data_IF_109520920925
#
_entry.id   IF_109520920925
#
_cell.length_a   1.000
_cell.length_b   1.000
_cell.length_c   1.000
_cell.angle_alpha   90.00
_cell.angle_beta   90.00
_cell.angle_gamma   90.00
#
_symmetry.space_group_name_H-M   'P 1'
#
loop_
_entity.id
_entity.type
_entity.pdbx_description
1 polymer ?
#
# COMPACT_ATOMS: atom_id res chain seq x y z
N UNK A 1 -31.73 17.03 81.35
CA UNK A 1 -30.91 15.92 80.87
C UNK A 1 -30.55 16.05 79.44
N UNK A 2 -29.82 16.56 78.64
CA UNK A 2 -29.68 16.40 77.37
C UNK A 2 -28.67 15.58 76.56
N UNK A 3 -29.41 14.56 76.35
CA UNK A 3 -27.78 13.67 75.59
C UNK A 3 -27.47 14.49 74.41
N UNK A 4 -26.30 14.31 73.59
CA UNK A 4 -25.69 14.75 72.62
C UNK A 4 -25.45 13.37 71.97
N UNK A 5 -25.83 12.99 71.15
CA UNK A 5 -24.72 11.79 69.94
C UNK A 5 -24.03 12.81 68.73
N UNK A 6 -23.17 11.96 69.21
CA UNK A 6 -22.15 12.38 68.31
C UNK A 6 -21.89 11.43 66.96
N UNK A 7 -22.35 11.82 66.26
CA UNK A 7 -22.05 11.31 64.80
C UNK A 7 -20.25 11.55 64.08
N UNK A 8 -19.59 10.30 64.27
CA UNK A 8 -18.65 10.36 63.52
C UNK A 8 -18.80 10.05 62.46
N UNK A 9 -18.28 11.19 61.37
CA UNK A 9 -18.19 10.63 60.04
C UNK A 9 -16.97 10.08 59.21
N UNK A 10 -17.08 8.98 58.82
CA UNK A 10 -16.33 8.17 57.86
C UNK A 10 -15.87 8.87 56.69
N UNK A 11 -15.06 8.97 56.66
CA UNK A 11 -14.16 9.52 55.56
C UNK A 11 -13.65 8.38 54.74
N UNK A 12 -14.42 8.16 53.40
CA UNK A 12 -13.76 7.06 52.92
C UNK A 12 -13.12 7.63 51.65
N UNK A 13 -11.39 7.38 51.74
CA UNK A 13 -10.47 7.91 50.91
C UNK A 13 -10.77 6.87 49.57
N UNK A 14 -11.25 6.90 48.59
CA UNK A 14 -11.31 6.56 47.20
C UNK A 14 -9.75 6.69 46.51
N UNK A 15 -8.94 5.98 46.70
CA UNK A 15 -7.83 5.98 45.94
C UNK A 15 -8.22 4.97 44.69
N UNK A 16 -8.47 6.09 43.71
CA UNK A 16 -8.55 6.32 42.36
C UNK A 16 -7.02 6.01 41.63
N UNK A 17 -6.54 4.79 41.53
CA UNK A 17 -5.51 4.69 40.32
C UNK A 17 -5.76 4.75 38.82
N UNK A 18 -5.21 5.75 38.50
CA UNK A 18 -5.44 6.20 37.41
C UNK A 18 -4.70 5.17 36.54
N UNK A 19 -5.14 4.09 35.35
CA UNK A 19 -4.12 3.62 34.86
C UNK A 19 -3.94 4.82 33.80
N UNK A 20 -2.62 5.11 33.61
CA UNK A 20 -2.31 5.61 32.21
C UNK A 20 -2.13 4.46 31.09
N UNK A 21 -3.32 4.23 30.52
CA UNK A 21 -2.91 3.40 28.98
C UNK A 21 -1.80 4.52 28.24
N UNK A 22 -0.36 4.22 28.39
CA UNK A 22 0.12 4.53 27.75
C UNK A 22 -0.11 3.82 26.49
N UNK A 23 -1.10 4.53 25.33
CA UNK A 23 -0.70 3.78 23.83
C UNK A 23 0.43 4.09 23.77
N UNK A 24 1.19 2.80 23.60
CA UNK A 24 2.95 2.51 22.42
C UNK A 24 2.68 2.96 21.41
N UNK A 25 2.82 4.15 20.58
CA UNK A 25 2.60 4.43 19.25
C UNK A 25 3.93 3.73 18.95
N UNK A 26 3.05 2.75 17.96
CA UNK A 26 4.02 1.34 16.96
C UNK A 26 5.50 2.22 16.43
N UNK A 27 6.50 1.85 16.62
CA UNK A 27 7.60 2.06 16.31
C UNK A 27 7.47 2.30 14.90
N UNK A 28 7.83 3.40 14.14
CA UNK A 28 7.43 3.34 12.21
C UNK A 28 8.68 2.26 11.75
N UNK A 29 8.15 1.40 10.75
CA UNK A 29 9.38 0.31 10.13
C UNK A 29 9.52 -0.36 10.79
N UNK A 30 8.69 -1.00 12.02
CA UNK A 30 9.48 -2.05 13.19
C UNK A 30 8.17 -2.82 12.89
N UNK A 31 8.42 -4.22 13.80
CA UNK A 31 7.74 -5.43 13.72
C UNK A 31 7.30 -5.13 15.18
N UNK A 32 6.34 -5.55 15.82
CA UNK A 32 5.67 -5.61 17.06
C UNK A 32 6.01 -7.14 17.54
N UNK A 33 6.41 -7.33 18.56
CA UNK A 33 6.77 -8.68 19.14
C UNK A 33 5.88 -9.93 18.25
N UNK A 34 4.51 -9.68 18.69
CA UNK A 34 3.50 -10.60 17.91
C UNK A 34 3.67 -10.67 16.35
N UNK A 35 4.09 -9.66 15.44
CA UNK A 35 4.24 -9.61 14.12
C UNK A 35 5.54 -10.33 14.08
N UNK A 36 6.34 -10.55 14.57
CA UNK A 36 7.74 -11.47 14.74
C UNK A 36 6.81 -12.86 14.86
N UNK A 37 6.30 -13.28 15.70
CA UNK A 37 5.58 -14.57 15.97
C UNK A 37 4.83 -15.33 15.00
N UNK A 38 4.11 -13.91 14.26
CA UNK A 38 3.17 -14.14 13.07
C UNK A 38 3.74 -14.55 11.80
N UNK A 39 4.91 -14.45 11.61
CA UNK A 39 5.88 -14.64 10.53
C UNK A 39 5.89 -13.52 9.66
N UNK A 40 5.42 -12.14 10.17
CA UNK A 40 5.63 -10.56 9.57
C UNK A 40 7.40 -10.72 9.11
N UNK A 41 7.63 -10.16 7.69
CA UNK A 41 8.73 -9.35 7.76
C UNK A 41 8.67 -8.01 7.26
N UNK A 42 9.69 -7.60 7.31
CA UNK A 42 9.55 -5.66 6.73
C UNK A 42 10.24 -5.88 5.40
N UNK A 43 9.34 -5.29 4.54
CA UNK A 43 10.15 -4.90 2.97
C UNK A 43 10.86 -3.85 3.31
N UNK A 44 10.69 -3.25 4.48
CA UNK A 44 11.21 -1.56 4.13
C UNK A 44 11.83 -1.72 5.97
N UNK A 45 13.03 -0.86 5.62
CA UNK A 45 13.57 -0.89 7.53
C UNK A 45 13.66 0.48 8.05
N UNK A 46 13.19 1.93 7.22
CA UNK A 46 13.54 2.72 7.53
C UNK A 46 14.95 3.50 6.91
N UNK A 47 15.59 2.83 6.93
CA UNK A 47 17.29 3.38 6.42
C UNK A 47 17.40 3.41 5.18
N UNK A 48 17.14 2.40 4.45
CA UNK A 48 18.05 2.26 2.80
C UNK A 48 17.11 1.24 2.08
N UNK A 49 17.44 1.30 0.93
CA UNK A 49 16.57 0.83 0.08
C UNK A 49 16.88 -1.04 -0.77
N UNK A 50 17.57 -1.54 0.42
CA UNK A 50 18.08 -2.75 0.61
C UNK A 50 17.11 -3.51 0.55
N UNK A 51 17.13 -4.36 -0.57
CA UNK A 51 15.64 -5.70 -0.97
C UNK A 51 14.94 -5.20 -2.00
N UNK A 52 15.60 -4.04 -2.70
CA UNK A 52 14.59 -3.54 -3.80
C UNK A 52 15.37 -3.27 -4.93
N UNK A 53 14.96 -2.78 -6.28
CA UNK A 53 15.97 -2.41 -7.28
C UNK A 53 14.97 -1.88 -7.91
N UNK A 54 15.00 -1.10 -9.18
CA UNK A 54 13.96 -0.93 -9.89
C UNK A 54 14.84 -1.94 -11.54
N UNK A 55 12.61 -1.59 -11.85
CA UNK A 55 12.54 -2.83 -12.76
C UNK A 55 13.80 -2.71 -13.78
N UNK A 56 13.97 -4.62 -13.77
CA UNK A 56 14.97 -4.91 -15.01
C UNK A 56 16.10 -4.12 -14.81
N UNK A 57 16.41 -3.93 -13.89
CA UNK A 57 18.04 -3.04 -13.51
C UNK A 57 18.44 -3.42 -12.17
N UNK A 58 20.03 -3.04 -11.40
CA UNK A 58 21.12 -3.61 -10.95
C UNK A 58 20.63 -2.55 -9.49
N UNK A 59 19.77 -2.82 -8.47
CA UNK A 59 19.72 -1.68 -7.43
C UNK A 59 18.88 -0.93 -7.96
N UNK A 60 18.16 0.06 -7.17
CA UNK A 60 17.20 0.87 -6.82
C UNK A 60 17.31 2.17 -7.89
N UNK A 61 18.25 1.90 -8.65
CA UNK A 61 17.98 3.74 -9.43
C UNK A 61 18.01 4.88 -8.84
N UNK A 62 18.15 6.10 -9.66
CA UNK A 62 18.27 7.53 -8.85
C UNK A 62 16.81 7.81 -8.72
N UNK A 63 15.68 7.69 -8.99
CA UNK A 63 14.53 8.08 -8.43
C UNK A 63 14.04 7.71 -6.94
N UNK A 64 14.26 6.79 -6.73
CA UNK A 64 13.98 6.28 -5.56
C UNK A 64 15.12 6.51 -4.34
N UNK A 65 14.89 7.28 -3.17
CA UNK A 65 15.81 7.03 -1.97
C UNK A 65 14.82 7.06 -0.88
N UNK A 66 15.29 7.55 0.48
CA UNK A 66 14.85 7.37 1.78
C UNK A 66 14.84 8.34 2.31
N UNK A 67 14.07 9.34 2.86
CA UNK A 67 13.95 9.97 3.66
C UNK A 67 13.07 10.41 4.63
N UNK A 68 13.24 11.04 6.06
CA UNK A 68 11.77 10.72 7.12
C UNK A 68 11.37 9.77 7.19
N UNK A 69 12.45 8.61 7.50
CA UNK A 69 11.89 7.09 7.33
C UNK A 69 11.11 6.63 6.43
N UNK A 70 10.87 7.06 5.27
CA UNK A 70 10.19 7.01 4.17
C UNK A 70 10.38 7.06 2.66
N UNK A 71 10.11 5.48 1.73
CA UNK A 71 10.82 5.34 0.70
C UNK A 71 9.98 6.66 -0.23
N UNK A 72 10.88 7.51 -0.97
CA UNK A 72 10.46 8.61 -1.69
C UNK A 72 10.79 8.00 -3.24
N UNK A 73 9.65 8.75 -3.23
CA UNK A 73 9.79 8.60 -5.13
C UNK A 73 10.41 10.42 -5.63
N UNK A 74 11.43 10.62 -6.04
CA UNK A 74 12.34 12.31 -5.96
C UNK A 74 11.72 12.58 -7.39
N UNK A 75 12.36 13.75 -7.97
CA UNK A 75 11.76 13.69 -9.25
C UNK A 75 12.23 12.95 -10.46
N UNK A 76 11.34 13.02 -11.26
CA UNK A 76 11.43 12.10 -12.54
C UNK A 76 12.35 12.94 -13.29
N UNK A 77 13.59 12.38 -13.93
CA UNK A 77 14.55 12.43 -14.63
C UNK A 77 13.67 12.69 -16.21
N UNK A 78 13.70 13.49 -16.96
CA UNK A 78 13.19 13.43 -18.53
C UNK A 78 13.86 12.36 -19.23
N UNK A 79 14.28 11.55 -18.67
CA UNK A 79 15.27 10.47 -19.82
C UNK A 79 14.35 8.77 -20.41
N UNK A 80 13.71 9.37 -21.29
CA UNK A 80 12.84 8.13 -21.25
C UNK A 80 13.12 6.56 -20.98
N UNK A 81 14.62 6.38 -21.29
CA UNK A 81 15.37 5.33 -20.98
C UNK A 81 15.28 5.02 -19.54
N UNK A 82 15.42 5.93 -18.81
CA UNK A 82 14.91 5.45 -17.30
C UNK A 82 14.02 5.52 -16.28
N UNK A 83 13.61 6.49 -16.96
CA UNK A 83 12.53 7.33 -16.42
C UNK A 83 11.11 6.57 -15.27
N UNK A 84 11.11 5.33 -15.75
CA UNK A 84 9.79 4.25 -15.63
C UNK A 84 10.13 3.23 -14.72
N UNK A 85 11.34 3.31 -14.10
CA UNK A 85 11.99 2.35 -13.28
C UNK A 85 11.12 1.90 -11.92
N UNK A 86 9.60 1.50 -11.76
CA UNK A 86 9.26 1.26 -10.43
C UNK A 86 10.03 0.27 -9.90
N UNK A 87 9.98 0.59 -8.64
CA UNK A 87 10.53 0.32 -7.87
C UNK A 87 10.15 -1.12 -7.09
N UNK A 88 11.00 -2.69 -7.24
CA UNK A 88 10.94 -4.02 -7.41
C UNK A 88 11.40 -4.35 -6.07
N UNK A 89 10.27 -5.43 -5.33
CA UNK A 89 11.17 -6.00 -4.33
C UNK A 89 11.64 -6.94 -5.26
N UNK A 90 13.06 -7.30 -4.51
CA UNK A 90 14.02 -8.65 -4.62
C UNK A 90 13.12 -10.12 -4.64
N UNK A 91 12.69 -10.10 -3.44
CA UNK A 91 11.48 -11.36 -2.98
C UNK A 91 10.33 -11.52 -4.23
N UNK A 92 10.04 -12.76 -4.43
CA UNK A 92 8.99 -12.87 -5.58
C UNK A 92 7.72 -13.86 -4.10
N UNK A 93 6.57 -13.48 -4.17
CA UNK A 93 5.31 -14.00 -3.38
C UNK A 93 4.34 -14.48 -3.65
N UNK A 94 3.77 -15.34 -3.61
CA UNK A 94 2.73 -16.64 -4.35
C UNK A 94 1.05 -15.96 -3.37
N UNK A 95 1.05 -16.79 -2.13
CA UNK A 95 0.23 -16.22 -1.12
C UNK A 95 0.65 -15.28 0.20
N UNK A 96 0.17 -14.17 0.44
CA UNK A 96 0.30 -13.38 1.02
C UNK A 96 -0.12 -12.16 1.84
N UNK A 97 -0.15 -11.44 2.74
CA UNK A 97 -0.41 -10.67 3.38
C UNK A 97 0.48 -9.46 3.47
N UNK A 98 0.22 -8.35 2.47
CA UNK A 98 1.42 -7.25 2.42
C UNK A 98 0.24 -5.84 3.15
N UNK A 99 0.86 -5.46 3.96
CA UNK A 99 1.00 -4.03 4.48
C UNK A 99 1.84 -3.06 4.73
N UNK A 100 1.10 -1.74 4.13
CA UNK A 100 2.21 -0.29 3.86
C UNK A 100 1.02 0.68 4.11
N UNK A 101 1.89 1.91 4.43
CA UNK A 101 1.55 3.08 4.41
C UNK A 101 1.92 3.91 2.95
N UNK A 102 0.98 4.62 2.65
CA UNK A 102 1.65 5.28 1.65
C UNK A 102 0.99 7.12 1.94
N UNK A 103 1.64 8.05 1.16
CA UNK A 103 1.03 9.23 1.29
C UNK A 103 1.71 10.08 -0.10
N UNK A 104 0.80 10.87 -0.54
CA UNK A 104 1.27 11.76 -1.97
C UNK A 104 0.48 12.96 -1.49
N UNK A 105 1.02 14.31 -2.57
CA UNK A 105 1.04 15.35 -2.95
C UNK A 105 -0.96 15.03 -3.92
N UNK A 106 -1.02 16.14 -4.48
CA UNK A 106 -2.36 16.30 -5.01
C UNK A 106 -1.97 15.80 -6.70
N UNK A 107 -2.79 15.97 -6.94
CA UNK A 107 -2.87 15.11 -8.74
C UNK A 107 -2.11 14.14 -8.30
N UNK A 108 -1.55 12.72 -7.54
CA UNK A 108 -0.78 11.93 -7.81
C UNK A 108 -1.83 10.71 -8.99
N UNK A 109 -0.78 9.95 -9.90
CA UNK A 109 -1.06 8.94 -10.27
C UNK A 109 -0.27 7.71 -10.38
N UNK A 110 -0.05 6.78 -9.10
CA UNK A 110 0.50 5.63 -8.64
C UNK A 110 -0.10 4.43 -8.52
N UNK A 111 0.41 3.36 -7.75
CA UNK A 111 -0.05 2.40 -7.80
C UNK A 111 0.88 1.43 -6.97
N UNK A 112 0.41 0.04 -6.03
CA UNK A 112 1.09 -0.72 -5.60
C UNK A 112 0.94 -2.42 -6.32
N UNK A 113 2.10 -2.82 -6.89
CA UNK A 113 1.56 -3.92 -7.94
C UNK A 113 1.96 -4.92 -6.98
N UNK A 114 1.31 -6.07 -7.75
CA UNK A 114 1.92 -7.27 -7.30
C UNK A 114 1.71 -8.92 -8.30
N UNK A 115 2.60 -9.75 -8.01
CA UNK A 115 2.52 -10.81 -9.43
C UNK A 115 3.21 -10.08 -10.50
N UNK A 116 4.42 -8.96 -10.27
CA UNK A 116 5.06 -8.61 -11.19
C UNK A 116 6.04 -9.70 -11.86
N UNK A 117 5.85 -9.53 -12.88
CA UNK A 117 7.60 -10.62 -13.48
C UNK A 117 8.09 -9.63 -14.55
N UNK A 118 9.77 -10.01 -14.12
CA UNK A 118 10.79 -9.40 -15.33
C UNK A 118 11.37 -10.30 -15.56
N UNK A 119 11.38 -9.84 -16.78
CA UNK A 119 11.78 -10.55 -18.33
C UNK A 119 12.00 -10.09 -19.05
N UNK A 120 13.22 -9.98 -19.94
CA UNK A 120 12.98 -9.22 -21.29
C UNK A 120 12.17 -8.93 -22.27
N UNK A 121 11.24 -10.10 -22.19
CA UNK A 121 9.89 -10.04 -22.44
C UNK A 121 8.73 -8.95 -22.26
N UNK A 122 8.84 -8.37 -20.73
CA UNK A 122 7.96 -7.79 -20.38
C UNK A 122 8.73 -6.17 -20.53
N UNK A 123 8.06 -4.91 -20.74
CA UNK A 123 8.72 -3.94 -20.67
C UNK A 123 8.54 -2.85 -19.57
N UNK A 124 7.20 -2.95 -18.84
CA UNK A 124 6.80 -2.55 -17.49
C UNK A 124 6.29 -2.99 -16.89
N UNK A 125 5.66 -3.21 -15.69
CA UNK A 125 5.14 -3.93 -14.48
C UNK A 125 4.13 -4.16 -15.06
N UNK A 126 3.30 -2.89 -15.14
CA UNK A 126 1.41 -3.21 -15.49
C UNK A 126 1.46 -4.39 -16.43
N UNK A 127 2.18 -4.50 -16.93
CA UNK A 127 1.56 -5.41 -18.35
C UNK A 127 1.98 -7.04 -17.73
N UNK A 128 1.91 -7.06 -16.41
CA UNK A 128 1.88 -8.85 -16.11
C UNK A 128 1.07 -8.49 -14.76
N UNK A 129 1.72 -7.52 -13.99
CA UNK A 129 1.18 -7.07 -12.51
C UNK A 129 -0.02 -6.58 -12.12
N UNK A 130 -0.98 -7.10 -11.59
CA UNK A 130 -1.89 -6.96 -10.65
C UNK A 130 -2.30 -5.40 -9.79
N UNK A 131 -2.65 -4.13 -9.71
CA UNK A 131 -2.42 -2.74 -9.13
C UNK A 131 -3.60 -2.31 -8.30
N UNK A 132 -3.35 -2.24 -7.15
CA UNK A 132 -3.93 -1.44 -6.40
C UNK A 132 -3.85 0.29 -6.85
N UNK A 133 -4.70 1.11 -7.02
CA UNK A 133 -4.36 2.25 -7.61
C UNK A 133 -4.03 3.16 -6.02
N UNK A 134 -3.07 3.95 -6.82
CA UNK A 134 -2.37 5.22 -5.79
C UNK A 134 -3.62 6.01 -6.14
N UNK A 135 -4.49 7.12 -6.31
CA UNK A 135 -4.71 8.21 -7.47
C UNK A 135 -5.44 9.32 -6.40
N UNK A 136 -5.31 10.61 -6.78
CA UNK A 136 -6.15 12.20 -6.35
C UNK A 136 -6.29 12.44 -7.99
N UNK A 137 -7.62 12.10 -7.89
CA UNK A 137 -8.38 12.52 -9.00
C UNK A 137 -8.92 13.97 -8.96
N UNK A 138 -8.58 15.01 -8.04
CA UNK A 138 -8.84 16.01 -7.83
C UNK A 138 -8.09 17.16 -8.54
N UNK A 139 -7.51 17.01 -9.75
CA UNK A 139 -6.38 17.24 -11.02
C UNK A 139 -7.40 16.77 -12.32
N UNK A 140 -7.64 15.69 -12.15
CA UNK A 140 -8.42 15.13 -13.72
C UNK A 140 -9.96 15.54 -13.87
N UNK A 141 -10.28 15.86 -15.32
CA UNK A 141 -11.28 16.06 -15.69
C UNK A 141 -12.50 15.17 -15.42
N UNK A 142 -13.46 15.37 -14.88
CA UNK A 142 -14.60 13.94 -14.53
C UNK A 142 -15.01 13.56 -15.98
N UNK A 143 -14.59 12.08 -15.89
CA UNK A 143 -14.98 11.38 -17.09
C UNK A 143 -15.27 10.13 -16.56
N UNK A 144 -16.06 9.07 -17.40
CA UNK A 144 -16.59 7.98 -16.55
C UNK A 144 -15.37 7.27 -16.74
N UNK A 145 -14.20 7.34 -16.94
CA UNK A 145 -13.14 6.31 -16.76
C UNK A 145 -12.80 6.15 -15.31
N UNK A 146 -13.17 7.28 -14.44
CA UNK A 146 -12.62 7.20 -13.31
C UNK A 146 -13.26 6.56 -12.07
N UNK A 147 -14.43 5.87 -12.71
CA UNK A 147 -14.49 4.50 -11.81
C UNK A 147 -13.74 3.69 -12.50
N UNK A 148 -12.80 3.13 -12.32
CA UNK A 148 -12.01 2.16 -12.01
C UNK A 148 -10.47 2.70 -12.47
N UNK A 149 -10.42 3.87 -11.62
CA UNK A 149 -8.65 4.48 -11.35
C UNK A 149 -8.97 4.74 -9.56
N UNK A 150 -9.73 4.62 -9.43
CA UNK A 150 -9.82 5.43 -7.65
C UNK A 150 -8.58 5.09 -6.67
N UNK A 151 -8.55 5.68 -5.94
CA UNK A 151 -7.48 4.94 -4.92
C UNK A 151 -8.55 4.13 -4.10
N UNK A 152 -7.14 2.80 -4.20
CA UNK A 152 -8.19 1.47 -3.68
C UNK A 152 -8.63 0.38 -4.42
N UNK A 153 -8.85 1.30 -5.68
CA UNK A 153 -9.60 0.17 -7.24
C UNK A 153 -8.67 -0.73 -7.31
N UNK A 154 -8.65 -2.22 -7.83
CA UNK A 154 -8.33 -2.80 -8.85
C UNK A 154 -8.29 -2.54 -10.30
N UNK A 155 -7.10 -1.48 -10.03
CA UNK A 155 -6.97 -0.49 -11.48
C UNK A 155 -7.63 -1.54 -12.84
N UNK A 156 -8.72 -0.41 -13.42
CA UNK A 156 -8.80 -0.96 -14.73
C UNK A 156 -10.09 -2.48 -14.74
N UNK A 157 -10.35 -2.97 -13.63
CA UNK A 157 -11.07 -4.23 -13.40
C UNK A 157 -11.91 -4.19 -12.03
N UNK A 158 -11.52 -3.32 -10.67
CA UNK A 158 -12.99 -3.83 -10.06
C UNK A 158 -12.84 -2.29 -9.29
N UNK A 159 -13.93 -1.72 -8.93
CA UNK A 159 -13.62 -0.27 -8.47
C UNK A 159 -14.54 -0.82 -6.95
N UNK A 160 -14.02 0.45 -5.89
CA UNK A 160 -14.30 0.28 -5.00
C UNK A 160 -15.87 1.53 -4.86
N UNK A 161 -16.34 0.82 -3.85
CA UNK A 161 -17.97 1.47 -3.41
C UNK A 161 -17.61 2.82 -2.81
N UNK A 162 -17.30 2.81 -2.00
CA UNK A 162 -16.96 3.74 -1.12
C UNK A 162 -15.23 4.56 -0.91
N UNK A 163 -15.35 5.49 -1.30
CA UNK A 163 -13.76 6.34 -1.20
C UNK A 163 -13.12 6.69 0.22
N UNK A 164 -12.53 5.79 0.28
CA UNK A 164 -12.03 6.06 1.96
C UNK A 164 -10.47 6.90 1.45
N UNK A 165 -10.02 7.18 0.57
CA UNK A 165 -8.93 7.89 0.25
C UNK A 165 -8.78 9.06 1.66
N UNK A 166 -7.69 9.55 1.93
CA UNK A 166 -7.89 11.06 3.19
C UNK A 166 -7.02 11.99 1.82
N UNK A 167 -7.33 13.09 2.65
CA UNK A 167 -6.63 14.31 2.10
C UNK A 167 -5.10 14.10 1.28
N UNK A 168 -4.49 14.85 0.11
CA UNK A 168 -3.61 14.92 -0.04
C UNK A 168 -2.14 15.89 1.45
N UNK A 169 -1.53 14.59 1.61
CA UNK A 169 -0.73 14.92 2.45
C UNK A 169 -0.97 13.85 3.68
N UNK A 170 -1.96 13.32 3.79
CA UNK A 170 -2.06 12.25 5.35
C UNK A 170 -1.83 11.30 4.78
N UNK A 171 -1.58 10.08 5.88
CA UNK A 171 -0.95 8.93 5.38
C UNK A 171 -2.05 7.81 5.05
N UNK A 172 -2.30 7.15 4.31
CA UNK A 172 -2.98 5.78 4.00
C UNK A 172 -2.76 5.26 4.07
N UNK A 173 -3.78 3.71 4.54
CA UNK A 173 -3.15 2.60 4.53
C UNK A 173 -4.06 1.78 3.67
N UNK A 174 -2.71 0.92 3.30
CA UNK A 174 -2.97 -0.12 2.13
C UNK A 174 -2.78 -1.98 2.44
N UNK A 175 -3.69 -2.61 2.53
CA UNK A 175 -3.80 -4.35 2.62
C UNK A 175 -3.93 -5.13 1.76
N UNK A 176 -2.79 -5.68 0.96
CA UNK A 176 -3.25 -6.60 0.30
C UNK A 176 -3.22 -7.95 0.35
N UNK A 177 -4.27 -8.95 0.38
CA UNK A 177 -4.32 -9.78 1.31
C UNK A 177 -4.68 -11.04 -0.15
N UNK A 178 -3.75 -11.54 -0.55
CA UNK A 178 -3.90 -12.79 -1.65
C UNK A 178 -3.44 -14.21 -1.23
N UNK A 179 -4.17 -15.03 -1.07
CA UNK A 179 -4.46 -16.25 -0.64
C UNK A 179 -5.28 -17.39 -1.60
N UNK A 180 -4.45 -18.32 -2.31
CA UNK A 180 -4.90 -19.09 -3.12
C UNK A 180 -5.92 -18.43 -4.52
N UNK A 181 -5.85 -17.20 -4.74
CA UNK A 181 -6.83 -16.52 -5.41
C UNK A 181 -7.93 -15.72 -4.79
N UNK A 182 -8.04 -15.57 -3.40
CA UNK A 182 -9.06 -15.11 -3.01
C UNK A 182 -8.07 -13.34 -2.93
N UNK A 183 -8.79 -12.32 -3.14
CA UNK A 183 -7.85 -11.45 -3.73
C UNK A 183 -8.56 -10.35 -2.58
N UNK A 184 -8.08 -9.66 -1.87
CA UNK A 184 -8.55 -8.52 -0.64
C UNK A 184 -7.96 -7.56 -0.96
N UNK A 185 -8.35 -6.69 -1.46
CA UNK A 185 -7.13 -5.09 -1.49
C UNK A 185 -8.16 -4.02 -0.69
N UNK A 186 -7.47 -3.48 0.82
CA UNK A 186 -8.12 -2.77 2.04
C UNK A 186 -7.24 -1.52 1.99
N UNK A 187 -8.40 -0.42 1.41
CA UNK A 187 -7.77 0.78 1.87
C UNK A 187 -8.33 1.55 3.09
N UNK A 188 -7.49 2.50 3.99
CA UNK A 188 -7.89 2.59 5.15
C UNK A 188 -9.19 1.74 5.74
N UNK A 189 -9.28 0.37 5.82
CA UNK A 189 -10.68 -0.32 6.31
C UNK A 189 -11.30 -0.70 5.90
N UNK A 190 -11.61 -0.30 4.63
CA UNK A 190 -12.53 -0.93 3.26
C UNK A 190 -11.87 -1.78 2.34
N UNK A 191 -12.57 -2.77 1.96
CA UNK A 191 -12.29 -3.41 1.12
C UNK A 191 -13.23 -4.13 0.01
N UNK A 192 -12.26 -4.60 -1.10
CA UNK A 192 -13.10 -5.18 -2.30
C UNK A 192 -12.21 -6.55 -2.19
N UNK A 193 -12.99 -7.39 -2.85
CA UNK A 193 -12.92 -9.00 -2.67
C UNK A 193 -12.99 -9.25 -3.93
N UNK A 194 -12.27 -9.79 -4.68
CA UNK A 194 -12.14 -10.79 -5.55
C UNK A 194 -11.95 -12.41 -5.65
N UNK A 195 -12.23 -13.46 -6.42
CA UNK A 195 -11.65 -14.42 -7.00
C UNK A 195 -10.76 -14.39 -8.52
N UNK A 196 -9.20 -14.70 -8.27
CA UNK A 196 -8.27 -14.53 -9.04
C UNK A 196 -8.62 -15.84 -10.05
N UNK A 197 -8.49 -16.22 -11.16
CA UNK A 197 -7.50 -17.23 -12.23
C UNK A 197 -8.94 -18.21 -11.93
N UNK A 198 -10.26 -18.01 -11.88
CA UNK A 198 -11.42 -18.41 -12.43
C UNK A 198 -11.95 -18.61 -13.41
N UNK A 199 -13.43 -18.75 -13.95
CA UNK A 199 -14.11 -18.50 -15.30
C UNK A 199 -14.26 -17.21 -15.23
N UNK A 200 -14.48 -16.60 -14.19
CA UNK A 200 -15.39 -15.39 -13.98
C UNK A 200 -14.21 -14.17 -13.98
N UNK A 201 -12.90 -14.61 -13.67
CA UNK A 201 -11.68 -13.39 -13.64
C UNK A 201 -11.35 -13.43 -15.07
N UNK A 202 -11.39 -14.67 -15.79
CA UNK A 202 -11.38 -14.93 -16.96
C UNK A 202 -11.81 -14.36 -17.89
N UNK A 203 -13.05 -13.94 -17.84
CA UNK A 203 -14.00 -13.10 -18.55
C UNK A 203 -13.85 -11.61 -18.06
N UNK A 204 -13.69 -11.41 -17.13
CA UNK A 204 -13.57 -10.00 -16.49
C UNK A 204 -11.99 -9.46 -17.57
N UNK A 205 -11.14 -10.15 -17.09
CA UNK A 205 -9.82 -10.03 -18.28
C UNK A 205 -10.02 -9.76 -19.69
N UNK A 206 -10.98 -10.55 -20.35
CA UNK A 206 -11.46 -10.71 -21.80
C UNK A 206 -12.24 -9.88 -21.84
N UNK A 207 -12.99 -8.87 -21.20
CA UNK A 207 -13.76 -7.63 -21.27
C UNK A 207 -13.19 -6.38 -21.32
N UNK A 208 -11.90 -6.50 -20.36
CA UNK A 208 -11.27 -5.48 -19.83
C UNK A 208 -10.29 -4.62 -21.23
N UNK A 209 -9.72 -3.44 -20.61
CA UNK A 209 -8.70 -2.69 -21.59
C UNK A 209 -7.67 -3.29 -21.59
N UNK A 210 -7.29 -4.66 -20.63
CA UNK A 210 -6.45 -5.84 -20.55
C UNK A 210 -6.48 -6.61 -21.43
N UNK A 211 -7.57 -6.98 -22.43
CA UNK A 211 -7.71 -8.12 -23.12
C UNK A 211 -6.48 -8.81 -24.08
N UNK A 212 -6.03 -7.50 -24.44
CA UNK A 212 -4.68 -8.05 -25.63
C UNK A 212 -3.41 -8.10 -24.94
N UNK A 213 -3.48 -8.28 -23.41
CA UNK A 213 -1.97 -8.58 -22.46
C UNK A 213 -2.19 -10.41 -22.32
N UNK A 214 -1.73 -10.76 -23.14
CA UNK A 214 -2.19 -12.22 -22.73
C UNK A 214 -1.32 -12.83 -21.19
N UNK A 215 -0.53 -12.43 -20.68
CA UNK A 215 0.08 -12.27 -19.62
C UNK A 215 -0.27 -11.71 -18.29
N UNK A 216 -1.17 -10.74 -18.68
CA UNK A 216 -1.39 -10.38 -17.26
C UNK A 216 -2.86 -10.99 -16.64
N UNK A 217 -2.37 -10.68 -15.32
CA UNK A 217 -3.50 -11.05 -14.34
C UNK A 217 -3.15 -12.44 -13.82
N UNK A 218 -2.15 -13.32 -15.06
CA UNK A 218 -2.27 -14.58 -14.93
C UNK A 218 -1.25 -15.28 -13.84
N UNK A 219 0.03 -14.64 -13.78
CA UNK A 219 0.69 -15.37 -12.69
C UNK A 219 0.04 -15.32 -11.30
N UNK A 220 0.86 -16.58 -10.57
CA UNK A 220 0.34 -16.91 -9.29
C UNK A 220 1.30 -16.40 -8.32
N UNK A 221 2.61 -15.87 -8.29
CA UNK A 221 3.93 -15.98 -7.69
C UNK A 221 4.33 -14.41 -8.41
N UNK A 222 4.94 -13.81 -8.08
CA UNK A 222 5.90 -12.72 -8.61
C UNK A 222 6.11 -11.73 -7.36
N UNK A 223 6.77 -10.60 -7.89
CA UNK A 223 7.17 -9.16 -7.11
C UNK A 223 6.27 -8.26 -6.75
N UNK A 224 6.17 -7.59 -5.54
CA UNK A 224 5.92 -6.59 -5.37
C UNK A 224 6.29 -5.05 -5.88
N UNK A 225 5.35 -4.29 -6.63
CA UNK A 225 6.26 -2.91 -7.32
C UNK A 225 5.37 -1.83 -6.24
N UNK A 226 6.35 -1.09 -6.49
CA UNK A 226 5.75 0.74 -5.83
C UNK A 226 6.11 1.00 -7.71
N UNK A 227 4.93 1.49 -7.76
CA UNK A 227 4.99 2.35 -9.37
C UNK A 227 5.46 3.64 -9.17
N UNK A 228 6.66 4.03 -10.04
CA UNK A 228 6.56 5.59 -10.35
C UNK A 228 5.69 6.45 -11.33
N UNK A 229 5.47 7.65 -10.36
CA UNK A 229 4.39 8.14 -10.98
C UNK A 229 4.76 8.78 -12.64
N UNK A 230 4.07 9.08 -13.87
CA UNK A 230 3.77 9.42 -14.85
C UNK A 230 3.73 11.29 -14.34
N UNK A 231 3.58 12.08 -13.64
CA UNK A 231 3.57 13.28 -13.53
C UNK A 231 4.37 14.09 -14.84
N UNK A 232 3.67 14.87 -15.35
CA UNK A 232 3.82 15.53 -16.63
C UNK A 232 4.35 16.94 -16.13
N UNK A 233 4.52 17.49 -14.83
CA UNK A 233 4.06 18.59 -14.97
C UNK A 233 5.37 19.54 -13.30
N UNK A 234 5.48 18.67 -12.83
CA UNK A 234 6.12 19.17 -11.48
C UNK A 234 7.67 18.86 -11.33
N UNK A 235 8.69 19.41 -10.84
CA UNK A 235 10.07 18.88 -10.45
C UNK A 235 10.44 17.99 -9.44
N UNK A 236 9.42 18.05 -8.70
CA UNK A 236 9.42 17.90 -7.38
C UNK A 236 7.85 16.40 -7.27
N UNK A 237 8.21 15.00 -7.03
CA UNK A 237 7.51 14.39 -7.02
C UNK A 237 7.26 14.12 -5.27
N UNK A 238 6.51 13.85 -4.88
CA UNK A 238 6.14 14.13 -3.46
C UNK A 238 5.27 12.53 -3.28
N UNK A 239 5.73 11.13 -3.71
CA UNK A 239 5.23 10.01 -3.15
C UNK A 239 5.96 9.28 -2.12
N UNK A 240 5.39 8.74 -0.97
CA UNK A 240 6.14 8.55 0.10
C UNK A 240 5.20 6.86 0.59
N UNK A 241 6.46 6.03 0.78
CA UNK A 241 6.15 4.33 1.04
C UNK A 241 6.67 4.34 2.85
N UNK A 242 6.01 3.89 3.55
CA UNK A 242 6.78 3.04 4.91
C UNK A 242 5.89 2.38 5.50
N UNK A 243 6.28 1.39 6.70
CA UNK A 243 5.87 0.42 7.23
C UNK A 243 5.64 -0.45 6.33
N UNK A 244 6.49 -0.91 5.33
CA UNK A 244 6.06 -1.88 4.35
C UNK A 244 6.39 -3.16 4.84
N UNK A 245 5.47 -4.34 5.19
CA UNK A 245 5.50 -5.46 5.36
C UNK A 245 4.59 -6.70 5.08
N UNK A 246 5.65 -7.47 4.63
CA UNK A 246 4.76 -8.67 4.35
C UNK A 246 4.64 -10.29 5.40
N UNK A 247 3.77 -11.47 5.16
CA UNK A 247 3.46 -12.13 5.69
C UNK A 247 3.21 -13.01 4.64
N UNK A 248 4.09 -14.56 4.51
CA UNK A 248 3.60 -15.48 3.43
C UNK A 248 2.33 -16.19 4.39
N UNK A 249 1.55 -16.30 3.68
CA UNK A 249 -0.04 -17.45 3.75
C UNK A 249 0.14 -18.73 3.32
#
# INVERSE_FOLDING_TARGET
>A
MAHKSSFKMAIIVVSGCLFSALANAQQENALTPQEKTDGWQLLFDGKDLNGWHSFQQQGPGKDWSVQDDAIILKKRNSDPATDYADLVSNGEFANFDLKLEWKAKPCIDSGVMFYVQESPKYKQTYVTGLEMQIADLSCTVPDSREILRRSGDLYGLISTKVNTVKEAGEWNQFEIISDHGHLQLIQNGQAITTQLWDDAWSQLLAQSKFSKWTDFGTFRNGHISLQGTEDKGDSEIKLYFRNIKIKSL
#
